data_IF_065453721069
#
_entry.id   IF_065453721069
#
_cell.length_a   1.000
_cell.length_b   1.000
_cell.length_c   1.000
_cell.angle_alpha   90.00
_cell.angle_beta   90.00
_cell.angle_gamma   90.00
#
_symmetry.space_group_name_H-M   'P 1'
#
loop_
_entity.id
_entity.type
_entity.pdbx_description
1 polymer ?
2 non-polymer ?
3 non-polymer ?
4 water ?
#
# COMPACT_ATOMS: atom_id res chain seq x y z
N UNK A 1 0.82 7.17 3.62
CA UNK A 1 -0.19 8.26 3.56
C UNK A 1 -0.47 8.77 4.98
N UNK A 2 -0.26 7.93 6.00
CA UNK A 2 -0.42 8.21 7.43
C UNK A 2 0.65 7.48 8.25
N UNK A 3 0.64 7.62 9.60
CA UNK A 3 1.66 7.01 10.45
C UNK A 3 1.76 5.48 10.38
N UNK A 4 0.66 4.80 10.09
CA UNK A 4 0.66 3.34 9.91
C UNK A 4 1.54 2.92 8.73
N UNK A 5 1.37 3.64 7.63
CA UNK A 5 2.09 3.38 6.34
C UNK A 5 3.53 3.87 6.53
N UNK A 6 3.74 4.93 7.30
CA UNK A 6 5.09 5.43 7.61
C UNK A 6 5.93 4.34 8.32
N UNK A 7 5.40 3.74 9.39
CA UNK A 7 6.10 2.62 10.05
C UNK A 7 6.32 1.41 9.12
N UNK A 8 5.30 0.99 8.39
CA UNK A 8 5.45 -0.12 7.41
C UNK A 8 6.60 0.16 6.45
N UNK A 9 6.64 1.36 5.84
CA UNK A 9 7.61 1.72 4.75
C UNK A 9 9.04 1.63 5.35
N UNK A 10 9.13 2.06 6.60
CA UNK A 10 10.42 2.16 7.32
C UNK A 10 10.94 0.71 7.45
N UNK A 11 10.08 -0.24 7.77
CA UNK A 11 10.50 -1.68 7.83
C UNK A 11 10.85 -2.16 6.41
N UNK A 12 9.97 -1.92 5.43
CA UNK A 12 10.14 -2.51 4.10
C UNK A 12 11.46 -2.03 3.52
N UNK A 13 11.79 -0.75 3.69
CA UNK A 13 12.91 -0.15 2.90
C UNK A 13 14.28 -0.52 3.48
N UNK A 14 14.36 -1.07 4.69
CA UNK A 14 15.66 -1.52 5.24
C UNK A 14 15.70 -3.03 5.56
N UNK A 15 14.58 -3.68 5.82
CA UNK A 15 14.57 -5.02 6.45
C UNK A 15 13.79 -6.04 5.64
N UNK A 16 13.71 -5.90 4.32
CA UNK A 16 13.18 -6.99 3.46
C UNK A 16 14.10 -7.20 2.29
N UNK A 17 14.03 -8.42 1.82
CA UNK A 17 14.67 -8.86 0.56
C UNK A 17 13.64 -9.65 -0.27
N UNK A 18 13.92 -9.86 -1.54
CA UNK A 18 13.03 -10.74 -2.35
C UNK A 18 13.67 -12.10 -2.29
N UNK A 19 12.99 -13.09 -1.70
CA UNK A 19 13.50 -14.47 -1.62
C UNK A 19 12.87 -15.29 -2.73
N UNK A 20 13.66 -16.07 -3.47
CA UNK A 20 13.12 -16.98 -4.50
C UNK A 20 13.57 -18.42 -4.24
N UNK A 21 12.59 -19.30 -4.05
CA UNK A 21 12.80 -20.76 -3.87
C UNK A 21 12.20 -21.44 -5.11
N UNK A 22 12.24 -22.75 -5.17
CA UNK A 22 11.55 -23.48 -6.27
C UNK A 22 10.02 -23.33 -6.16
N UNK A 23 9.49 -22.85 -5.02
CA UNK A 23 8.04 -22.62 -4.82
C UNK A 23 7.66 -21.17 -5.16
N UNK A 24 8.58 -20.32 -5.56
CA UNK A 24 8.15 -18.98 -5.95
C UNK A 24 8.92 -17.85 -5.28
N UNK A 25 8.57 -16.60 -5.58
CA UNK A 25 9.07 -15.38 -4.89
C UNK A 25 8.19 -15.06 -3.69
N UNK A 26 8.91 -14.71 -2.58
CA UNK A 26 8.38 -14.37 -1.26
C UNK A 26 8.97 -13.05 -0.77
N UNK A 27 8.16 -12.26 -0.07
CA UNK A 27 8.68 -11.16 0.78
C UNK A 27 9.40 -11.88 1.93
N UNK A 28 10.67 -11.56 2.21
CA UNK A 28 11.42 -12.16 3.33
C UNK A 28 11.83 -11.04 4.29
N UNK A 29 11.41 -11.12 5.57
CA UNK A 29 11.83 -10.10 6.58
C UNK A 29 13.18 -10.48 7.22
N UNK A 30 14.13 -9.56 7.21
CA UNK A 30 15.41 -9.72 7.89
C UNK A 30 15.25 -9.15 9.29
N UNK A 31 15.72 -9.87 10.28
CA UNK A 31 15.45 -9.49 11.69
C UNK A 31 16.67 -8.86 12.38
N UNK A 32 17.85 -9.47 12.18
CA UNK A 32 19.14 -9.01 12.75
C UNK A 32 20.23 -9.85 12.08
N UNK A 33 21.47 -9.38 12.12
CA UNK A 33 22.65 -10.10 11.58
C UNK A 33 22.30 -10.58 10.16
N UNK A 34 22.41 -11.89 9.91
CA UNK A 34 22.08 -12.52 8.58
C UNK A 34 20.86 -13.45 8.73
N UNK A 35 20.04 -13.14 9.70
CA UNK A 35 18.88 -13.97 10.15
C UNK A 35 17.57 -13.33 9.65
N UNK A 36 16.79 -14.15 8.95
CA UNK A 36 15.56 -13.70 8.29
C UNK A 36 14.47 -14.74 8.49
N UNK A 37 13.21 -14.35 8.24
CA UNK A 37 12.05 -15.28 8.37
C UNK A 37 11.33 -15.37 7.02
N UNK A 38 10.69 -16.51 6.78
CA UNK A 38 9.86 -16.74 5.57
C UNK A 38 8.81 -17.81 5.92
N UNK A 39 7.60 -17.84 5.29
CA UNK A 39 6.67 -18.93 5.59
C UNK A 39 7.30 -20.31 5.31
N UNK A 40 6.96 -21.31 6.12
CA UNK A 40 7.58 -22.63 5.99
C UNK A 40 7.29 -23.19 4.61
N UNK A 41 6.09 -22.92 4.10
CA UNK A 41 5.66 -23.47 2.78
C UNK A 41 6.46 -22.89 1.61
N UNK A 42 7.38 -21.94 1.83
CA UNK A 42 8.36 -21.62 0.75
C UNK A 42 9.34 -22.77 0.46
N UNK A 43 9.42 -23.77 1.32
CA UNK A 43 10.37 -24.90 1.22
C UNK A 43 11.82 -24.47 0.94
N UNK A 44 12.42 -23.73 1.89
CA UNK A 44 13.84 -23.26 1.84
C UNK A 44 14.74 -24.50 1.80
N UNK A 45 15.68 -24.54 0.88
CA UNK A 45 16.71 -25.58 0.80
C UNK A 45 18.11 -25.04 1.08
N UNK A 46 19.07 -25.63 0.43
CA UNK A 46 20.49 -25.35 0.77
C UNK A 46 20.99 -24.09 0.07
N UNK A 47 20.29 -23.75 -1.03
CA UNK A 47 20.56 -22.52 -1.84
C UNK A 47 19.24 -21.81 -2.09
N UNK A 48 19.23 -20.49 -1.94
CA UNK A 48 18.06 -19.61 -2.12
C UNK A 48 18.57 -18.39 -2.88
N UNK A 49 17.68 -17.77 -3.69
CA UNK A 49 18.03 -16.50 -4.35
C UNK A 49 17.53 -15.37 -3.48
N UNK A 50 18.40 -14.38 -3.25
CA UNK A 50 18.09 -13.21 -2.40
C UNK A 50 18.37 -12.00 -3.29
N UNK A 51 17.31 -11.28 -3.69
CA UNK A 51 17.40 -10.18 -4.69
C UNK A 51 18.17 -10.69 -5.91
N UNK A 52 17.83 -11.87 -6.37
CA UNK A 52 18.34 -12.54 -7.59
C UNK A 52 19.84 -12.88 -7.50
N UNK A 53 20.41 -12.98 -6.30
CA UNK A 53 21.83 -13.39 -6.01
C UNK A 53 21.78 -14.80 -5.42
N UNK A 54 22.50 -15.72 -6.00
CA UNK A 54 22.60 -17.08 -5.44
C UNK A 54 23.31 -17.01 -4.09
N UNK A 55 22.69 -17.58 -3.06
CA UNK A 55 23.03 -17.42 -1.61
C UNK A 55 22.98 -18.80 -0.94
N UNK A 56 24.07 -19.27 -0.34
CA UNK A 56 24.08 -20.49 0.52
C UNK A 56 23.26 -20.23 1.79
N UNK A 57 22.45 -21.18 2.21
CA UNK A 57 21.66 -21.09 3.44
C UNK A 57 22.52 -21.75 4.51
N UNK A 58 22.93 -20.98 5.53
CA UNK A 58 23.87 -21.47 6.59
C UNK A 58 23.10 -22.33 7.60
N UNK A 59 21.79 -22.13 7.70
CA UNK A 59 20.95 -22.87 8.64
C UNK A 59 19.51 -22.45 8.38
N UNK A 60 18.59 -23.30 8.76
CA UNK A 60 17.16 -23.07 8.59
C UNK A 60 16.43 -23.98 9.56
N UNK A 61 15.40 -23.44 10.20
CA UNK A 61 14.56 -24.18 11.17
C UNK A 61 13.09 -23.84 10.96
N UNK A 62 12.28 -24.84 10.69
CA UNK A 62 10.83 -24.71 10.64
C UNK A 62 10.32 -24.78 12.08
N UNK A 63 9.78 -23.68 12.59
CA UNK A 63 9.45 -23.50 14.02
C UNK A 63 8.19 -24.28 14.33
N UNK A 64 8.12 -24.88 15.53
CA UNK A 64 6.91 -25.48 16.11
C UNK A 64 6.88 -25.04 17.58
N UNK A 65 5.68 -24.95 18.13
CA UNK A 65 5.49 -24.61 19.56
C UNK A 65 5.80 -25.86 20.40
N UNK A 66 5.79 -25.69 21.73
CA UNK A 66 6.19 -26.78 22.64
C UNK A 66 5.13 -27.89 22.66
N UNK A 67 3.90 -27.62 22.18
CA UNK A 67 2.84 -28.65 21.93
C UNK A 67 3.17 -29.49 20.67
N UNK A 68 4.30 -29.21 20.01
CA UNK A 68 4.80 -29.85 18.76
C UNK A 68 3.79 -29.58 17.61
N UNK A 69 3.22 -28.40 17.57
CA UNK A 69 2.29 -27.90 16.54
C UNK A 69 3.02 -26.90 15.61
N UNK A 70 2.82 -27.03 14.32
CA UNK A 70 3.32 -26.06 13.31
C UNK A 70 3.05 -24.60 13.71
N UNK A 71 4.06 -23.72 13.54
CA UNK A 71 3.93 -22.24 13.62
C UNK A 71 3.98 -21.60 12.22
N UNK A 72 4.45 -22.33 11.19
CA UNK A 72 4.46 -21.89 9.76
C UNK A 72 5.51 -20.79 9.53
N UNK A 73 6.43 -20.54 10.44
CA UNK A 73 7.62 -19.64 10.28
C UNK A 73 8.85 -20.52 10.11
N UNK A 74 9.65 -20.27 9.09
CA UNK A 74 11.01 -20.82 8.93
C UNK A 74 11.96 -19.66 9.19
N UNK A 75 12.87 -19.84 10.12
CA UNK A 75 13.97 -18.88 10.39
C UNK A 75 15.19 -19.36 9.62
N UNK A 76 15.79 -18.47 8.84
CA UNK A 76 16.91 -18.69 7.87
C UNK A 76 18.08 -17.80 8.30
N UNK A 77 19.25 -18.44 8.43
CA UNK A 77 20.55 -17.72 8.40
C UNK A 77 21.21 -17.84 7.02
N UNK A 78 21.55 -16.69 6.42
CA UNK A 78 21.95 -16.52 5.01
C UNK A 78 23.46 -16.24 4.96
N UNK A 79 24.16 -16.91 4.08
CA UNK A 79 25.60 -16.61 3.88
C UNK A 79 25.68 -15.34 3.02
N UNK A 80 25.35 -14.19 3.59
CA UNK A 80 25.32 -12.88 2.91
C UNK A 80 26.45 -12.04 3.48
N UNK A 81 26.92 -11.09 2.68
CA UNK A 81 28.06 -10.24 3.06
C UNK A 81 27.60 -8.98 3.79
N UNK A 82 26.34 -8.91 4.18
CA UNK A 82 25.75 -7.67 4.75
C UNK A 82 24.72 -8.04 5.83
N UNK A 83 24.77 -7.29 6.94
CA UNK A 83 23.83 -7.55 8.06
C UNK A 83 22.57 -6.72 7.85
N UNK A 84 21.45 -7.18 8.38
CA UNK A 84 20.19 -6.39 8.51
C UNK A 84 20.27 -5.45 9.71
N UNK A 85 19.71 -4.25 9.57
CA UNK A 85 19.36 -3.47 10.77
C UNK A 85 18.67 -4.40 11.80
N UNK A 86 19.09 -4.37 13.05
CA UNK A 86 18.48 -5.16 14.15
C UNK A 86 17.15 -4.57 14.57
N UNK A 87 16.03 -5.24 14.30
CA UNK A 87 14.66 -4.73 14.57
C UNK A 87 14.00 -5.63 15.63
N UNK A 88 14.75 -6.38 16.41
CA UNK A 88 14.20 -7.31 17.42
C UNK A 88 13.45 -6.53 18.48
N UNK A 89 13.78 -5.28 18.68
CA UNK A 89 13.06 -4.45 19.69
C UNK A 89 11.69 -3.96 19.23
N UNK A 90 11.33 -4.20 17.97
CA UNK A 90 9.96 -3.93 17.48
C UNK A 90 9.00 -5.13 17.61
N UNK A 91 9.54 -6.29 18.04
CA UNK A 91 8.77 -7.54 18.11
C UNK A 91 8.01 -7.63 19.41
N UNK A 92 6.72 -8.02 19.40
CA UNK A 92 6.03 -8.17 20.68
C UNK A 92 6.60 -9.35 21.49
N UNK A 93 6.46 -9.25 22.81
CA UNK A 93 6.89 -10.31 23.73
C UNK A 93 5.79 -11.35 23.87
N UNK A 94 4.50 -10.95 23.79
CA UNK A 94 3.36 -11.86 24.07
C UNK A 94 2.35 -11.90 22.93
N UNK A 95 1.57 -12.99 22.86
CA UNK A 95 0.40 -13.14 21.98
C UNK A 95 -0.57 -12.00 22.27
N UNK A 96 -1.14 -11.38 21.24
CA UNK A 96 -2.11 -10.28 21.45
C UNK A 96 -2.96 -10.05 20.21
N UNK A 97 -3.99 -9.23 20.39
CA UNK A 97 -4.85 -8.63 19.35
C UNK A 97 -4.38 -7.20 19.08
N UNK A 98 -4.65 -6.64 17.93
CA UNK A 98 -4.14 -5.28 17.59
C UNK A 98 -5.21 -4.49 16.85
N UNK A 99 -5.00 -3.21 16.75
CA UNK A 99 -5.87 -2.36 15.90
C UNK A 99 -5.02 -1.83 14.76
N UNK A 100 -5.67 -1.47 13.66
CA UNK A 100 -5.05 -0.61 12.63
C UNK A 100 -3.70 -1.24 12.24
N UNK A 101 -3.72 -2.43 11.64
CA UNK A 101 -2.50 -3.06 11.05
C UNK A 101 -2.40 -2.75 9.55
N UNK A 102 -1.16 -2.83 9.05
CA UNK A 102 -0.77 -2.77 7.61
C UNK A 102 -0.04 -4.07 7.25
N UNK A 103 -0.36 -4.61 6.08
CA UNK A 103 0.28 -5.77 5.44
C UNK A 103 1.05 -5.19 4.25
N UNK A 104 2.37 -5.38 4.29
CA UNK A 104 3.34 -4.85 3.30
C UNK A 104 3.96 -6.02 2.53
N UNK A 105 4.06 -5.89 1.21
CA UNK A 105 4.61 -6.90 0.30
C UNK A 105 5.56 -6.22 -0.69
N UNK A 106 6.64 -6.94 -1.10
CA UNK A 106 7.63 -6.48 -2.10
C UNK A 106 8.17 -7.66 -2.85
N UNK A 107 7.67 -7.85 -4.06
CA UNK A 107 8.22 -8.85 -4.99
C UNK A 107 8.38 -8.22 -6.38
N UNK A 108 8.89 -8.99 -7.33
CA UNK A 108 9.09 -8.55 -8.75
C UNK A 108 7.73 -8.13 -9.31
N UNK A 109 6.71 -8.91 -8.99
CA UNK A 109 5.27 -8.83 -9.39
C UNK A 109 4.54 -7.74 -8.59
N UNK A 110 4.62 -7.74 -7.22
CA UNK A 110 4.03 -6.70 -6.32
C UNK A 110 5.07 -5.85 -5.57
N UNK A 111 5.80 -4.94 -6.25
CA UNK A 111 6.69 -4.01 -5.57
C UNK A 111 5.91 -2.93 -4.83
N UNK A 112 6.35 -2.52 -3.63
CA UNK A 112 5.92 -1.28 -2.97
C UNK A 112 4.43 -1.32 -2.69
N UNK A 113 3.90 -2.47 -2.27
CA UNK A 113 2.46 -2.75 -1.94
C UNK A 113 2.17 -2.67 -0.43
N UNK A 114 1.15 -1.89 -0.05
CA UNK A 114 0.79 -1.66 1.37
C UNK A 114 -0.71 -1.86 1.42
N UNK A 115 -1.21 -2.61 2.38
CA UNK A 115 -2.67 -2.91 2.49
C UNK A 115 -3.09 -2.58 3.92
N UNK A 116 -4.06 -1.69 4.10
CA UNK A 116 -4.56 -1.44 5.44
C UNK A 116 -5.62 -2.52 5.69
N UNK A 117 -5.27 -3.46 6.57
CA UNK A 117 -6.09 -4.68 6.80
C UNK A 117 -7.03 -4.44 8.00
N UNK A 118 -6.75 -3.45 8.88
CA UNK A 118 -7.62 -3.06 10.01
C UNK A 118 -7.35 -3.87 11.28
N UNK A 119 -8.39 -4.34 11.95
CA UNK A 119 -8.28 -5.03 13.26
C UNK A 119 -7.63 -6.39 13.09
N UNK A 120 -6.70 -6.71 13.98
CA UNK A 120 -6.07 -8.06 13.97
C UNK A 120 -6.50 -8.83 15.21
N UNK A 121 -7.06 -9.99 14.98
CA UNK A 121 -7.55 -10.92 16.00
C UNK A 121 -6.48 -11.96 16.31
N UNK A 122 -6.23 -12.20 17.60
CA UNK A 122 -5.52 -13.41 18.07
C UNK A 122 -6.49 -14.56 17.85
N UNK A 123 -6.40 -15.22 16.72
CA UNK A 123 -7.32 -16.30 16.33
C UNK A 123 -6.86 -17.60 17.00
N UNK A 124 -5.56 -17.89 17.04
CA UNK A 124 -5.06 -19.10 17.72
C UNK A 124 -4.92 -20.28 16.78
N UNK A 125 -5.58 -21.39 17.04
CA UNK A 125 -5.58 -22.59 16.17
C UNK A 125 -6.24 -22.29 14.83
N UNK A 126 -5.60 -22.74 13.77
CA UNK A 126 -6.22 -22.81 12.43
C UNK A 126 -5.72 -24.06 11.73
N UNK A 127 -6.65 -24.76 11.07
CA UNK A 127 -6.31 -25.82 10.10
C UNK A 127 -5.91 -25.15 8.79
N UNK A 128 -4.62 -24.90 8.59
CA UNK A 128 -4.12 -24.03 7.51
C UNK A 128 -3.68 -24.96 6.37
N UNK A 129 -4.43 -25.07 5.25
CA UNK A 129 -4.04 -25.97 4.15
C UNK A 129 -3.81 -27.39 4.65
N UNK A 130 -4.68 -27.82 5.55
CA UNK A 130 -4.67 -29.17 6.14
C UNK A 130 -3.60 -29.38 7.22
N UNK A 131 -2.85 -28.34 7.61
CA UNK A 131 -1.85 -28.43 8.71
C UNK A 131 -2.37 -27.75 9.98
N UNK A 132 -2.56 -28.49 11.09
CA UNK A 132 -2.87 -27.78 12.33
C UNK A 132 -1.79 -26.73 12.63
N UNK A 133 -2.20 -25.50 12.88
CA UNK A 133 -1.27 -24.35 13.03
C UNK A 133 -1.66 -23.53 14.25
N UNK A 134 -0.69 -23.14 15.08
CA UNK A 134 -0.97 -22.28 16.28
C UNK A 134 -0.47 -20.85 16.03
N UNK A 135 -0.83 -19.95 16.94
CA UNK A 135 -0.44 -18.52 16.98
C UNK A 135 -0.77 -17.81 15.65
N UNK A 136 -1.96 -18.06 15.13
CA UNK A 136 -2.47 -17.38 13.91
C UNK A 136 -3.17 -16.06 14.28
N UNK A 137 -2.78 -14.99 13.58
CA UNK A 137 -3.47 -13.69 13.54
C UNK A 137 -4.39 -13.66 12.33
N UNK A 138 -5.60 -13.10 12.51
CA UNK A 138 -6.61 -12.97 11.44
C UNK A 138 -7.01 -11.51 11.24
N UNK A 139 -7.09 -11.11 9.97
CA UNK A 139 -7.63 -9.80 9.53
C UNK A 139 -8.67 -10.01 8.42
N UNK A 140 -9.65 -9.11 8.32
CA UNK A 140 -10.75 -9.21 7.32
C UNK A 140 -10.36 -8.38 6.11
N UNK A 141 -9.44 -8.91 5.32
CA UNK A 141 -9.06 -8.44 3.98
C UNK A 141 -8.98 -9.65 3.06
N UNK A 142 -9.54 -9.53 1.83
CA UNK A 142 -9.34 -10.53 0.79
C UNK A 142 -7.95 -10.55 0.13
N UNK A 143 -6.99 -11.17 0.82
CA UNK A 143 -5.59 -11.40 0.38
C UNK A 143 -5.47 -12.49 -0.72
N UNK A 144 -4.51 -12.33 -1.63
CA UNK A 144 -4.38 -13.13 -2.88
C UNK A 144 -2.96 -13.70 -2.92
N UNK A 145 -2.75 -14.80 -3.65
CA UNK A 145 -1.42 -15.42 -3.84
C UNK A 145 -0.45 -14.33 -4.35
N UNK A 146 0.83 -14.47 -3.99
CA UNK A 146 1.80 -13.36 -4.15
C UNK A 146 2.00 -12.57 -2.84
N UNK A 147 1.09 -12.64 -1.85
CA UNK A 147 1.20 -11.83 -0.60
C UNK A 147 1.86 -12.61 0.55
N UNK A 148 2.14 -13.89 0.36
CA UNK A 148 2.73 -14.71 1.46
C UNK A 148 4.13 -14.21 1.81
N UNK A 149 4.40 -14.07 3.13
CA UNK A 149 5.69 -13.54 3.61
C UNK A 149 5.59 -12.04 3.84
N UNK A 150 4.44 -11.49 3.39
CA UNK A 150 4.08 -10.08 3.59
C UNK A 150 4.24 -9.74 5.06
N UNK A 151 4.71 -8.57 5.43
CA UNK A 151 4.93 -8.18 6.85
C UNK A 151 3.71 -7.47 7.40
N UNK A 152 3.29 -7.87 8.60
CA UNK A 152 2.15 -7.24 9.30
C UNK A 152 2.71 -6.37 10.43
N UNK A 153 2.41 -5.07 10.42
CA UNK A 153 2.90 -4.05 11.36
C UNK A 153 1.71 -3.26 11.89
N UNK A 154 1.88 -2.78 13.11
CA UNK A 154 1.12 -1.65 13.68
C UNK A 154 2.07 -0.45 13.67
N UNK A 155 1.67 0.71 14.17
CA UNK A 155 2.66 1.76 14.53
C UNK A 155 3.46 1.16 15.72
N UNK A 156 4.74 0.97 15.49
CA UNK A 156 5.69 0.69 16.53
C UNK A 156 6.02 -0.76 16.58
N UNK A 157 5.20 -1.70 16.04
CA UNK A 157 5.45 -3.16 16.22
C UNK A 157 5.38 -3.92 14.89
N UNK A 158 6.32 -4.84 14.74
CA UNK A 158 6.30 -5.89 13.70
C UNK A 158 5.71 -7.15 14.33
N UNK A 159 4.45 -7.45 13.95
CA UNK A 159 3.67 -8.48 14.67
C UNK A 159 3.57 -9.83 13.96
N UNK A 160 3.77 -9.92 12.67
CA UNK A 160 3.61 -11.21 11.98
C UNK A 160 3.91 -11.18 10.49
N UNK A 161 3.86 -12.37 9.90
CA UNK A 161 4.10 -12.56 8.44
C UNK A 161 2.87 -13.30 7.87
N UNK A 162 2.41 -12.83 6.74
CA UNK A 162 1.25 -13.44 6.04
C UNK A 162 1.61 -14.86 5.65
N UNK A 163 0.73 -15.83 5.93
CA UNK A 163 0.91 -17.25 5.53
C UNK A 163 -0.30 -17.81 4.77
N UNK A 164 -1.46 -17.17 4.70
CA UNK A 164 -2.57 -17.74 3.92
C UNK A 164 -3.82 -16.91 3.93
N UNK A 165 -4.89 -17.49 3.42
CA UNK A 165 -6.19 -16.80 3.43
C UNK A 165 -7.27 -17.65 2.81
N UNK A 166 -8.50 -17.22 2.87
CA UNK A 166 -9.64 -18.07 2.42
C UNK A 166 -10.52 -17.31 1.42
N UNK A 167 -10.05 -16.18 0.89
CA UNK A 167 -10.87 -15.37 -0.03
C UNK A 167 -11.45 -14.15 0.63
N UNK A 168 -11.86 -14.26 1.90
CA UNK A 168 -12.50 -13.19 2.69
C UNK A 168 -11.51 -12.66 3.73
N UNK A 169 -10.76 -13.56 4.35
CA UNK A 169 -9.86 -13.27 5.50
C UNK A 169 -8.41 -13.68 5.17
N UNK A 170 -7.46 -12.98 5.80
CA UNK A 170 -6.03 -13.31 5.76
C UNK A 170 -5.54 -13.81 7.08
N UNK A 171 -4.44 -14.55 7.08
CA UNK A 171 -3.88 -15.23 8.24
C UNK A 171 -2.37 -15.00 8.29
N UNK A 172 -1.87 -14.53 9.40
CA UNK A 172 -0.43 -14.29 9.65
C UNK A 172 0.01 -15.21 10.80
N UNK A 173 1.23 -15.70 10.73
CA UNK A 173 1.95 -16.35 11.84
C UNK A 173 2.53 -15.24 12.71
N UNK A 174 2.30 -15.29 14.01
CA UNK A 174 2.87 -14.31 14.95
C UNK A 174 4.38 -14.29 14.89
N UNK A 175 4.98 -13.10 15.08
CA UNK A 175 6.43 -13.01 15.39
C UNK A 175 6.51 -12.63 16.85
N UNK A 176 7.35 -13.33 17.56
CA UNK A 176 7.56 -13.01 18.98
C UNK A 176 9.05 -12.78 19.22
N UNK A 177 9.34 -11.89 20.17
CA UNK A 177 10.74 -11.50 20.52
C UNK A 177 11.58 -12.76 20.89
N UNK A 178 10.97 -13.70 21.64
CA UNK A 178 11.63 -14.95 22.08
C UNK A 178 12.09 -15.85 20.92
N UNK A 179 11.64 -15.66 19.66
CA UNK A 179 12.05 -16.47 18.49
C UNK A 179 13.52 -16.14 18.10
N UNK A 180 14.04 -14.92 18.48
CA UNK A 180 15.30 -14.30 17.96
C UNK A 180 16.25 -13.85 19.07
N UNK A 181 16.08 -14.38 20.27
CA UNK A 181 17.12 -14.27 21.33
C UNK A 181 18.40 -14.85 20.69
N UNK A 182 19.47 -14.05 20.68
CA UNK A 182 20.66 -14.18 19.79
C UNK A 182 21.31 -15.56 19.99
N UNK B 2 -2.30 -8.67 -10.55
CA UNK B 2 -1.18 -8.49 -11.51
C UNK B 2 -1.45 -7.35 -12.49
N UNK B 3 -2.49 -7.46 -13.35
CA UNK B 3 -2.72 -6.49 -14.43
C UNK B 3 -3.05 -5.08 -13.91
N UNK B 4 -3.98 -5.00 -12.94
CA UNK B 4 -4.32 -3.72 -12.28
C UNK B 4 -3.07 -3.07 -11.66
N UNK B 5 -2.22 -3.85 -10.99
CA UNK B 5 -0.95 -3.36 -10.38
C UNK B 5 -0.04 -2.75 -11.44
N UNK B 6 0.07 -3.43 -12.59
CA UNK B 6 0.89 -2.98 -13.74
C UNK B 6 0.42 -1.61 -14.20
N UNK B 7 -0.90 -1.47 -14.44
CA UNK B 7 -1.54 -0.21 -14.89
C UNK B 7 -1.26 0.91 -13.88
N UNK B 8 -1.46 0.65 -12.58
CA UNK B 8 -1.21 1.67 -11.52
C UNK B 8 0.22 2.20 -11.69
N UNK B 9 1.17 1.29 -11.91
CA UNK B 9 2.58 1.68 -11.96
C UNK B 9 2.81 2.49 -13.24
N UNK B 10 2.13 2.16 -14.34
CA UNK B 10 2.33 2.85 -15.62
C UNK B 10 1.84 4.30 -15.48
N UNK B 11 0.74 4.53 -14.76
CA UNK B 11 0.14 5.89 -14.57
C UNK B 11 1.00 6.69 -13.56
N UNK B 12 1.47 6.02 -12.51
CA UNK B 12 2.42 6.65 -11.54
C UNK B 12 3.65 7.18 -12.31
N UNK B 13 4.29 6.30 -13.09
CA UNK B 13 5.59 6.59 -13.74
C UNK B 13 5.54 7.86 -14.61
N UNK B 14 4.47 8.09 -15.37
CA UNK B 14 4.49 9.15 -16.41
C UNK B 14 3.53 10.30 -16.02
N UNK B 15 2.57 10.07 -15.12
CA UNK B 15 1.45 11.04 -14.95
C UNK B 15 1.40 11.56 -13.51
N UNK B 16 2.29 11.15 -12.62
CA UNK B 16 2.14 11.51 -11.19
C UNK B 16 3.33 12.37 -10.73
N UNK B 17 3.11 13.53 -10.11
CA UNK B 17 4.21 14.41 -9.60
C UNK B 17 3.91 14.77 -8.14
N UNK B 18 4.91 15.29 -7.43
CA UNK B 18 4.71 15.83 -6.06
C UNK B 18 4.34 17.30 -6.19
N UNK B 19 3.20 17.68 -5.65
CA UNK B 19 2.79 19.10 -5.66
C UNK B 19 2.92 19.64 -4.23
N UNK B 20 3.57 20.77 -4.02
CA UNK B 20 3.58 21.37 -2.66
C UNK B 20 2.93 22.75 -2.70
N UNK B 21 1.92 22.94 -1.87
CA UNK B 21 1.26 24.23 -1.62
C UNK B 21 1.63 24.70 -0.21
N UNK B 22 1.12 25.86 0.18
CA UNK B 22 1.17 26.38 1.57
C UNK B 22 0.89 25.22 2.55
N UNK B 23 -0.05 24.31 2.24
CA UNK B 23 -0.53 23.25 3.17
C UNK B 23 0.41 22.05 3.25
N UNK B 24 1.29 21.87 2.28
CA UNK B 24 2.27 20.76 2.24
C UNK B 24 2.17 20.00 0.95
N UNK B 25 2.61 18.74 1.00
CA UNK B 25 2.73 17.92 -0.23
C UNK B 25 1.42 17.20 -0.50
N UNK B 26 1.15 17.05 -1.80
CA UNK B 26 -0.01 16.29 -2.32
C UNK B 26 0.40 15.50 -3.57
N UNK B 27 -0.16 14.29 -3.65
CA UNK B 27 -0.03 13.51 -4.91
C UNK B 27 -0.80 14.29 -6.00
N UNK B 28 -0.15 14.69 -7.08
CA UNK B 28 -0.88 15.37 -8.16
C UNK B 28 -0.91 14.51 -9.44
N UNK B 29 -2.06 14.48 -10.12
CA UNK B 29 -2.20 13.74 -11.41
C UNK B 29 -2.13 14.73 -12.56
N UNK B 30 -1.16 14.58 -13.45
CA UNK B 30 -1.06 15.23 -14.76
C UNK B 30 -2.04 14.54 -15.70
N UNK B 31 -2.93 15.28 -16.36
CA UNK B 31 -3.94 14.66 -17.24
C UNK B 31 -3.58 14.78 -18.75
N UNK B 32 -3.04 15.91 -19.22
CA UNK B 32 -2.62 16.14 -20.62
C UNK B 32 -2.03 17.54 -20.70
N UNK B 33 -1.30 17.86 -21.75
CA UNK B 33 -0.62 19.17 -21.89
C UNK B 33 -0.04 19.57 -20.52
N UNK B 34 -0.40 20.75 -20.00
CA UNK B 34 0.07 21.29 -18.70
C UNK B 34 -1.08 21.28 -17.69
N UNK B 35 -2.11 20.43 -17.92
CA UNK B 35 -3.34 20.40 -17.12
C UNK B 35 -3.23 19.21 -16.16
N UNK B 36 -3.42 19.50 -14.86
CA UNK B 36 -3.32 18.50 -13.78
C UNK B 36 -4.48 18.65 -12.79
N UNK B 37 -4.69 17.69 -11.89
CA UNK B 37 -5.71 17.74 -10.80
C UNK B 37 -5.06 17.49 -9.44
N UNK B 38 -5.68 18.11 -8.45
CA UNK B 38 -5.31 18.01 -7.01
C UNK B 38 -6.57 18.24 -6.19
N UNK B 39 -6.72 17.65 -4.98
CA UNK B 39 -7.88 17.92 -4.13
C UNK B 39 -8.05 19.42 -3.92
N UNK B 40 -9.30 19.89 -3.86
CA UNK B 40 -9.51 21.33 -3.66
C UNK B 40 -8.95 21.79 -2.27
N UNK B 41 -8.89 20.91 -1.31
CA UNK B 41 -8.47 21.23 0.07
C UNK B 41 -6.95 21.48 0.14
N UNK B 42 -6.18 21.27 -0.93
CA UNK B 42 -4.75 21.63 -1.10
C UNK B 42 -4.56 23.15 -1.09
N UNK B 43 -5.62 23.91 -1.34
CA UNK B 43 -5.56 25.38 -1.33
C UNK B 43 -4.47 25.92 -2.25
N UNK B 44 -4.56 25.54 -3.51
CA UNK B 44 -3.62 26.04 -4.54
C UNK B 44 -3.65 27.56 -4.61
N UNK B 45 -2.49 28.21 -4.58
CA UNK B 45 -2.30 29.67 -4.81
C UNK B 45 -1.81 29.97 -6.22
N UNK B 46 -1.08 31.08 -6.35
CA UNK B 46 -0.54 31.59 -7.63
C UNK B 46 0.71 30.83 -7.97
N UNK B 47 1.40 30.30 -6.96
CA UNK B 47 2.68 29.55 -7.12
C UNK B 47 2.53 28.19 -6.41
N UNK B 48 3.06 27.15 -7.05
CA UNK B 48 3.04 25.77 -6.54
C UNK B 48 4.42 25.20 -6.79
N UNK B 49 4.84 24.26 -5.96
CA UNK B 49 6.09 23.52 -6.24
C UNK B 49 5.69 22.21 -6.89
N UNK B 50 6.24 21.89 -8.05
CA UNK B 50 6.09 20.59 -8.77
C UNK B 50 7.46 19.89 -8.74
N UNK B 51 7.55 18.75 -8.02
CA UNK B 51 8.82 17.99 -7.95
C UNK B 51 9.93 18.99 -7.51
N UNK B 52 9.58 19.87 -6.54
CA UNK B 52 10.44 20.86 -5.83
C UNK B 52 10.85 22.03 -6.72
N UNK B 53 10.20 22.19 -7.86
CA UNK B 53 10.47 23.34 -8.76
C UNK B 53 9.36 24.37 -8.61
N UNK B 54 9.73 25.63 -8.38
CA UNK B 54 8.77 26.75 -8.25
C UNK B 54 8.05 26.91 -9.59
N UNK B 55 6.70 26.80 -9.62
CA UNK B 55 5.86 26.80 -10.85
C UNK B 55 4.68 27.75 -10.67
N UNK B 56 4.54 28.66 -11.62
CA UNK B 56 3.36 29.54 -11.72
C UNK B 56 2.17 28.68 -12.14
N UNK B 57 1.11 28.84 -11.37
CA UNK B 57 -0.24 28.32 -11.69
C UNK B 57 -0.97 29.37 -12.52
N UNK B 58 -1.11 29.15 -13.82
CA UNK B 58 -1.81 30.09 -14.74
C UNK B 58 -3.32 30.10 -14.53
N UNK B 59 -3.92 28.97 -14.16
CA UNK B 59 -5.38 28.89 -13.87
C UNK B 59 -5.64 27.80 -12.85
N UNK B 60 -6.64 28.03 -12.02
CA UNK B 60 -7.10 27.03 -11.06
C UNK B 60 -8.62 27.14 -11.06
N UNK B 61 -9.30 26.01 -11.14
CA UNK B 61 -10.77 25.91 -11.13
C UNK B 61 -11.16 24.87 -10.09
N UNK B 62 -11.82 25.31 -9.03
CA UNK B 62 -12.37 24.43 -8.00
C UNK B 62 -13.66 23.82 -8.56
N UNK B 63 -13.61 22.61 -9.11
CA UNK B 63 -14.77 22.04 -9.87
C UNK B 63 -16.07 21.91 -9.07
N UNK B 64 -17.18 22.24 -9.78
CA UNK B 64 -18.57 21.98 -9.32
C UNK B 64 -19.32 21.37 -10.50
N UNK B 65 -20.31 20.54 -10.20
CA UNK B 65 -21.14 19.92 -11.26
C UNK B 65 -22.25 20.90 -11.63
N UNK B 66 -23.14 20.50 -12.54
CA UNK B 66 -24.19 21.41 -13.09
C UNK B 66 -25.32 21.64 -12.09
N UNK B 67 -25.40 20.87 -11.02
CA UNK B 67 -26.27 21.18 -9.87
C UNK B 67 -25.63 22.32 -9.04
N UNK B 68 -24.42 22.81 -9.41
CA UNK B 68 -23.65 23.83 -8.63
C UNK B 68 -23.24 23.26 -7.26
N UNK B 69 -22.81 22.00 -7.22
CA UNK B 69 -22.35 21.28 -6.03
C UNK B 69 -20.84 21.00 -6.15
N UNK B 70 -20.13 21.14 -5.05
CA UNK B 70 -18.66 20.88 -4.94
C UNK B 70 -18.36 19.47 -5.40
N UNK B 71 -17.24 19.33 -6.12
CA UNK B 71 -16.62 18.02 -6.52
C UNK B 71 -15.28 17.72 -5.80
N UNK B 72 -14.64 18.71 -5.20
CA UNK B 72 -13.39 18.57 -4.42
C UNK B 72 -12.19 18.31 -5.35
N UNK B 73 -12.37 18.53 -6.64
CA UNK B 73 -11.29 18.49 -7.65
C UNK B 73 -10.96 19.91 -8.03
N UNK B 74 -9.68 20.23 -8.05
CA UNK B 74 -9.21 21.50 -8.58
C UNK B 74 -8.34 21.18 -9.82
N UNK B 75 -8.74 21.72 -10.96
CA UNK B 75 -7.99 21.58 -12.24
C UNK B 75 -7.03 22.75 -12.33
N UNK B 76 -5.74 22.46 -12.51
CA UNK B 76 -4.71 23.53 -12.63
C UNK B 76 -4.07 23.47 -14.00
N UNK B 77 -3.72 24.63 -14.56
CA UNK B 77 -2.87 24.81 -15.77
C UNK B 77 -1.52 25.36 -15.30
N UNK B 78 -0.45 24.60 -15.57
CA UNK B 78 0.90 24.93 -15.03
C UNK B 78 1.74 25.63 -16.09
N UNK B 79 2.55 26.60 -15.67
CA UNK B 79 3.59 27.22 -16.54
C UNK B 79 4.89 26.38 -16.50
N UNK B 80 4.90 25.27 -17.24
CA UNK B 80 6.08 24.37 -17.36
C UNK B 80 6.18 23.87 -18.80
N UNK B 81 7.41 23.58 -19.22
CA UNK B 81 7.73 23.13 -20.61
C UNK B 81 7.28 21.68 -20.79
N UNK B 82 7.32 20.86 -19.75
CA UNK B 82 6.94 19.43 -19.89
C UNK B 82 5.45 19.33 -20.20
N UNK B 83 5.12 18.35 -21.03
CA UNK B 83 3.73 17.97 -21.35
C UNK B 83 3.47 16.61 -20.71
N UNK B 84 2.31 16.50 -20.08
CA UNK B 84 1.91 15.21 -19.48
C UNK B 84 1.37 14.30 -20.57
N UNK B 85 1.76 13.04 -20.49
CA UNK B 85 1.22 11.97 -21.37
C UNK B 85 -0.30 11.98 -21.27
N UNK B 86 -1.00 12.19 -22.37
CA UNK B 86 -2.49 12.29 -22.37
C UNK B 86 -3.13 10.98 -21.86
N UNK B 87 -3.91 11.05 -20.80
CA UNK B 87 -4.65 9.87 -20.28
C UNK B 87 -6.17 10.13 -20.31
N UNK B 88 -6.69 11.12 -21.07
CA UNK B 88 -8.14 11.44 -21.03
C UNK B 88 -8.98 10.27 -21.44
N UNK B 89 -8.48 9.42 -22.32
CA UNK B 89 -9.19 8.22 -22.84
C UNK B 89 -9.31 7.15 -21.75
N UNK B 90 -8.54 7.20 -20.63
CA UNK B 90 -8.73 6.24 -19.51
C UNK B 90 -9.77 6.74 -18.49
N UNK B 91 -10.34 7.93 -18.65
CA UNK B 91 -11.35 8.46 -17.70
C UNK B 91 -12.73 7.91 -18.04
N UNK B 92 -13.44 7.33 -17.05
CA UNK B 92 -14.80 6.88 -17.30
C UNK B 92 -15.69 8.03 -17.80
N UNK B 93 -16.75 7.66 -18.51
CA UNK B 93 -17.75 8.63 -19.01
C UNK B 93 -18.78 8.95 -17.94
N UNK B 94 -19.09 7.99 -17.07
CA UNK B 94 -20.15 8.18 -16.04
C UNK B 94 -19.76 7.49 -14.73
N UNK B 95 -20.61 7.72 -13.73
CA UNK B 95 -20.43 7.24 -12.35
C UNK B 95 -20.59 5.73 -12.33
N UNK B 96 -19.75 5.00 -11.59
CA UNK B 96 -19.87 3.52 -11.59
C UNK B 96 -19.24 2.96 -10.31
N UNK B 97 -19.56 1.69 -10.00
CA UNK B 97 -18.82 0.82 -9.05
C UNK B 97 -17.68 0.10 -9.78
N UNK B 98 -16.64 -0.27 -9.02
CA UNK B 98 -15.43 -0.94 -9.54
C UNK B 98 -14.95 -2.04 -8.56
N UNK B 99 -14.19 -2.99 -9.08
CA UNK B 99 -13.52 -4.03 -8.26
C UNK B 99 -12.02 -3.89 -8.40
N UNK B 100 -11.28 -4.43 -7.44
CA UNK B 100 -9.80 -4.57 -7.46
C UNK B 100 -9.14 -3.22 -7.82
N UNK B 101 -9.49 -2.14 -7.13
CA UNK B 101 -8.87 -0.80 -7.37
C UNK B 101 -7.55 -0.68 -6.62
N UNK B 102 -6.77 0.28 -7.02
CA UNK B 102 -5.41 0.54 -6.46
C UNK B 102 -5.27 2.06 -6.24
N UNK B 103 -4.86 2.48 -5.06
CA UNK B 103 -4.62 3.90 -4.71
C UNK B 103 -3.11 4.07 -4.70
N UNK B 104 -2.60 5.03 -5.47
CA UNK B 104 -1.15 5.22 -5.65
C UNK B 104 -0.76 6.61 -5.14
N UNK B 105 0.12 6.61 -4.14
CA UNK B 105 0.54 7.82 -3.38
C UNK B 105 1.95 8.16 -3.80
N UNK B 106 2.22 9.43 -4.03
CA UNK B 106 3.58 9.90 -4.36
C UNK B 106 3.88 11.28 -3.76
N UNK B 107 4.61 11.28 -2.64
CA UNK B 107 5.15 12.50 -1.99
C UNK B 107 6.57 12.23 -1.57
N UNK B 108 7.28 13.23 -1.12
CA UNK B 108 8.62 13.07 -0.53
C UNK B 108 8.62 12.07 0.64
N UNK B 109 7.55 12.02 1.42
CA UNK B 109 7.50 11.14 2.61
C UNK B 109 7.09 9.72 2.19
N UNK B 110 6.25 9.62 1.15
CA UNK B 110 5.67 8.35 0.65
C UNK B 110 5.89 8.22 -0.86
N UNK B 111 7.11 7.95 -1.32
CA UNK B 111 7.37 7.92 -2.75
C UNK B 111 6.94 6.59 -3.36
N UNK B 112 6.19 6.60 -4.47
CA UNK B 112 5.99 5.32 -5.21
C UNK B 112 5.38 4.28 -4.28
N UNK B 113 4.33 4.62 -3.56
CA UNK B 113 3.53 3.71 -2.65
C UNK B 113 2.17 3.30 -3.24
N UNK B 114 1.85 2.00 -3.30
CA UNK B 114 0.72 1.38 -4.05
C UNK B 114 -0.12 0.69 -2.99
N UNK B 115 -1.42 1.04 -2.91
CA UNK B 115 -2.31 0.63 -1.76
C UNK B 115 -3.51 -0.04 -2.40
N UNK B 116 -3.49 -1.38 -2.51
CA UNK B 116 -4.68 -2.09 -2.93
C UNK B 116 -5.81 -1.81 -1.94
N UNK B 117 -6.92 -1.33 -2.48
CA UNK B 117 -8.11 -1.11 -1.63
C UNK B 117 -9.26 -2.07 -2.00
N UNK B 118 -9.23 -2.76 -3.15
CA UNK B 118 -10.27 -3.74 -3.51
C UNK B 118 -11.52 -3.09 -4.06
N UNK B 119 -12.69 -3.35 -3.47
CA UNK B 119 -14.02 -3.01 -4.05
C UNK B 119 -14.30 -1.52 -3.83
N UNK B 120 -14.75 -0.83 -4.87
CA UNK B 120 -15.07 0.63 -4.81
C UNK B 120 -16.56 0.82 -5.13
N UNK B 121 -17.28 1.52 -4.28
CA UNK B 121 -18.74 1.80 -4.39
C UNK B 121 -18.93 3.22 -4.96
N UNK B 122 -19.87 3.36 -5.88
CA UNK B 122 -20.47 4.66 -6.30
C UNK B 122 -21.33 5.11 -5.11
N UNK B 123 -20.74 5.88 -4.22
CA UNK B 123 -21.26 6.26 -2.89
C UNK B 123 -22.17 7.50 -3.02
N UNK B 124 -21.70 8.44 -3.85
CA UNK B 124 -22.42 9.64 -4.24
C UNK B 124 -22.17 10.82 -3.31
N UNK B 125 -23.10 11.11 -2.41
CA UNK B 125 -23.10 12.37 -1.63
C UNK B 125 -22.30 12.16 -0.35
N UNK B 126 -21.43 13.11 -0.04
CA UNK B 126 -20.61 13.11 1.19
C UNK B 126 -20.52 14.53 1.67
N UNK B 127 -20.72 14.71 2.96
CA UNK B 127 -20.42 15.97 3.62
C UNK B 127 -18.94 15.97 3.96
N UNK B 128 -18.13 16.67 3.16
CA UNK B 128 -16.67 16.60 3.31
C UNK B 128 -16.14 17.92 3.87
N UNK B 129 -15.46 17.86 5.02
CA UNK B 129 -15.02 19.05 5.78
C UNK B 129 -16.17 20.03 5.89
N UNK B 130 -17.41 19.55 6.02
CA UNK B 130 -18.62 20.40 6.19
C UNK B 130 -19.13 20.98 4.87
N UNK B 131 -18.60 20.53 3.74
CA UNK B 131 -18.98 20.98 2.37
C UNK B 131 -19.72 19.84 1.67
N UNK B 132 -20.99 20.03 1.28
CA UNK B 132 -21.72 19.00 0.53
C UNK B 132 -20.91 18.75 -0.76
N UNK B 133 -20.64 17.49 -1.01
CA UNK B 133 -19.78 17.07 -2.15
C UNK B 133 -20.50 15.95 -2.89
N UNK B 134 -20.35 15.93 -4.22
CA UNK B 134 -20.93 14.92 -5.14
C UNK B 134 -19.85 14.02 -5.73
N UNK B 135 -20.34 12.95 -6.35
CA UNK B 135 -19.60 11.96 -7.15
C UNK B 135 -18.44 11.40 -6.30
N UNK B 136 -18.74 10.97 -5.08
CA UNK B 136 -17.72 10.31 -4.20
C UNK B 136 -17.72 8.78 -4.45
N UNK B 137 -16.52 8.23 -4.53
CA UNK B 137 -16.17 6.76 -4.56
C UNK B 137 -15.78 6.37 -3.13
N UNK B 138 -16.30 5.25 -2.62
CA UNK B 138 -15.94 4.74 -1.27
C UNK B 138 -15.28 3.36 -1.34
N UNK B 139 -14.18 3.20 -0.58
CA UNK B 139 -13.50 1.89 -0.39
C UNK B 139 -13.28 1.66 1.10
N UNK B 140 -13.08 0.41 1.54
CA UNK B 140 -12.60 0.18 2.93
C UNK B 140 -11.21 0.80 3.07
N UNK B 141 -10.96 1.49 4.16
CA UNK B 141 -9.66 2.16 4.47
C UNK B 141 -9.50 2.28 5.98
N UNK B 142 -9.32 1.12 6.66
CA UNK B 142 -9.23 1.08 8.12
C UNK B 142 -7.92 1.59 8.74
N UNK B 143 -7.67 2.89 8.61
CA UNK B 143 -6.40 3.58 8.93
C UNK B 143 -6.71 5.08 9.03
N UNK B 144 -5.86 5.84 9.70
CA UNK B 144 -5.94 7.33 9.73
C UNK B 144 -4.89 7.87 8.75
N UNK B 145 -5.36 8.30 7.60
CA UNK B 145 -4.54 8.88 6.52
C UNK B 145 -4.48 10.39 6.72
N UNK B 146 -3.35 10.96 6.34
CA UNK B 146 -3.17 12.41 6.17
C UNK B 146 -3.79 12.95 4.90
N UNK B 147 -3.44 14.18 4.54
CA UNK B 147 -4.13 14.96 3.48
C UNK B 147 -3.62 14.59 2.08
N UNK B 148 -2.46 13.94 1.96
CA UNK B 148 -1.65 14.01 0.71
C UNK B 148 -2.39 13.38 -0.49
N UNK B 149 -3.26 12.40 -0.21
CA UNK B 149 -4.09 11.73 -1.22
C UNK B 149 -3.32 10.86 -2.19
N UNK B 150 -3.91 10.61 -3.36
CA UNK B 150 -3.45 9.61 -4.31
C UNK B 150 -4.39 9.32 -5.44
N UNK B 151 -3.88 8.63 -6.46
CA UNK B 151 -4.67 8.33 -7.65
C UNK B 151 -5.34 6.98 -7.54
N UNK B 152 -6.63 6.89 -7.90
CA UNK B 152 -7.33 5.58 -7.81
C UNK B 152 -7.46 5.05 -9.25
N UNK B 153 -7.09 3.79 -9.45
CA UNK B 153 -7.11 3.15 -10.77
C UNK B 153 -7.61 1.74 -10.68
N UNK B 154 -8.12 1.24 -11.80
CA UNK B 154 -8.40 -0.20 -12.00
C UNK B 154 -7.73 -0.52 -13.32
N UNK B 155 -7.80 -1.77 -13.74
CA UNK B 155 -7.13 -2.15 -15.00
C UNK B 155 -7.81 -1.32 -16.11
N UNK B 156 -7.05 -0.45 -16.77
CA UNK B 156 -7.47 0.34 -17.93
C UNK B 156 -8.33 1.54 -17.61
N UNK B 157 -8.48 1.95 -16.34
CA UNK B 157 -9.33 3.10 -15.91
C UNK B 157 -8.65 3.92 -14.80
N UNK B 158 -8.60 5.23 -15.04
CA UNK B 158 -8.19 6.24 -14.00
C UNK B 158 -9.47 6.83 -13.44
N UNK B 159 -9.89 6.40 -12.26
CA UNK B 159 -11.31 6.61 -11.84
C UNK B 159 -11.43 7.76 -10.82
N UNK B 160 -10.34 8.24 -10.19
CA UNK B 160 -10.56 9.24 -9.14
C UNK B 160 -9.26 9.56 -8.41
N UNK B 161 -9.34 10.55 -7.52
CA UNK B 161 -8.23 10.99 -6.63
C UNK B 161 -8.78 11.00 -5.18
N UNK B 162 -7.98 10.48 -4.26
CA UNK B 162 -8.38 10.30 -2.84
C UNK B 162 -8.64 11.68 -2.21
N UNK B 163 -9.74 11.95 -1.48
CA UNK B 163 -9.97 13.32 -0.97
C UNK B 163 -10.21 13.30 0.55
N UNK B 164 -10.41 12.13 1.17
CA UNK B 164 -10.66 12.03 2.62
C UNK B 164 -11.03 10.63 3.08
N UNK B 165 -11.36 10.52 4.38
CA UNK B 165 -11.63 9.23 5.03
C UNK B 165 -12.04 9.44 6.48
N UNK B 166 -12.57 8.39 7.10
CA UNK B 166 -13.17 8.50 8.46
C UNK B 166 -12.58 7.45 9.40
N UNK B 167 -11.40 6.88 9.11
CA UNK B 167 -10.79 5.81 9.93
C UNK B 167 -11.32 4.42 9.60
N UNK B 168 -12.46 4.27 8.90
CA UNK B 168 -13.05 2.99 8.44
C UNK B 168 -13.12 2.89 6.91
N UNK B 169 -13.48 4.01 6.28
CA UNK B 169 -13.72 4.16 4.83
C UNK B 169 -12.86 5.31 4.29
N UNK B 170 -12.52 5.19 3.02
CA UNK B 170 -11.73 6.18 2.29
C UNK B 170 -12.57 6.69 1.13
N UNK B 171 -12.44 7.98 0.81
CA UNK B 171 -13.28 8.62 -0.23
C UNK B 171 -12.40 9.26 -1.29
N UNK B 172 -12.83 9.07 -2.54
CA UNK B 172 -12.17 9.63 -3.74
C UNK B 172 -13.23 10.45 -4.53
N UNK B 173 -12.81 11.51 -5.13
CA UNK B 173 -13.55 12.35 -6.09
C UNK B 173 -13.37 11.65 -7.46
N UNK B 174 -14.47 11.36 -8.14
CA UNK B 174 -14.46 10.77 -9.50
C UNK B 174 -13.79 11.71 -10.48
N UNK B 175 -13.08 11.11 -11.42
CA UNK B 175 -12.64 11.80 -12.64
C UNK B 175 -13.50 11.28 -13.77
N UNK B 176 -14.10 12.18 -14.53
CA UNK B 176 -14.93 11.85 -15.71
C UNK B 176 -14.33 12.49 -16.94
N UNK B 177 -14.51 11.81 -18.08
CA UNK B 177 -14.04 12.25 -19.40
C UNK B 177 -14.48 13.68 -19.72
N UNK B 178 -15.71 14.04 -19.39
CA UNK B 178 -16.30 15.35 -19.75
C UNK B 178 -15.63 16.52 -19.02
N UNK B 179 -14.73 16.22 -18.07
CA UNK B 179 -14.13 17.29 -17.28
C UNK B 179 -13.04 17.96 -18.10
N UNK B 180 -12.48 17.25 -19.08
CA UNK B 180 -11.23 17.66 -19.79
C UNK B 180 -11.38 17.66 -21.31
N UNK B 181 -12.61 17.67 -21.83
CA UNK B 181 -12.82 17.54 -23.30
C UNK B 181 -12.16 18.70 -24.08
X LIG C 1 0.79 -24.62 3.60
X LIG C 1 2.25 -29.13 1.50
X LIG C 1 1.55 -28.02 1.07
X LIG C 1 0.71 -27.18 3.25
X LIG C 1 0.17 -25.92 3.82
X LIG C 1 -0.45 -26.01 5.20
X LIG C 1 0.65 -23.90 4.87
X LIG C 1 0.94 -27.10 1.92
X LIG C 1 2.36 -27.66 -2.47
X LIG C 1 0.96 -28.15 3.98
X LIG C 1 2.37 -28.19 -1.07
X LIG C 1 3.14 -29.29 -0.70
X LIG C 1 3.07 -29.76 0.59
X LIG C 1 0.31 -24.95 5.95
X LIG C 1 1.57 -27.57 -0.19
X LIG D 1 19.64 -1.66 2.80
X LIG D 1 19.39 -0.21 2.44
X LIG D 1 20.84 -2.25 1.61
X LIG D 1 18.22 -2.59 2.23
X LIG E 1 -3.89 -15.57 -0.18
X LIG E 1 -3.88 -15.02 1.26
X LIG E 1 -5.16 -16.84 -0.22
X LIG E 1 -2.46 -16.62 -0.37
X LIG F 1 -9.52 21.34 -18.80
X LIG F 1 -8.76 22.66 -18.77
X LIG F 1 -10.09 21.13 -20.48
X LIG F 1 -11.11 21.70 -18.09
#
# INVERSE_FOLDING_TARGET
>A
MGPGFDFAQAIMKKNTVIARTEKGEFTMLGVYDRVAVIPTHASVGEIIYINDVETRVLDACALRDLTDTNLEITIVKLDRNQKFRDIRHFLPRCEDDYNDAVLSVHTSKFPNMYIPVGQVTNYGFLNLGGTPTHRILMYNFPTRAGQCGGVVTTTGKVIGIHVGGNGAQGFAAMLLHSYFTD
>B
MGPGFDFAQAIMKKNTVIARTEKGEFTMLGVYDRVAVIPTHASVGEIIYINDVETRVLDACALRDLTDTNLEITIVKLDRNQKFRDIRHFLPRCEDDYNDAVLSVHTSKFPNMYIPVGQVTNYGFLNLGGTPTHRILMYNFPTRAGQCGGVVTTTGKVIGIHVGGNGAQGFAAMLLHSYFTD
>C hetero
1 U3C N1 C4 C5 C6 C7 C8 C10 N C O C1 C2 C3 C9 N2
>D hetero
1 DMS S O C1 C2
>E hetero
1 DMS S O C1 C2
>F hetero
1 DMS S O C1 C2
#
